data_IF_814100620509
#
_entry.id   IF_814100620509
#
_cell.length_a   1.000
_cell.length_b   1.000
_cell.length_c   1.000
_cell.angle_alpha   90.00
_cell.angle_beta   90.00
_cell.angle_gamma   90.00
#
_symmetry.space_group_name_H-M   'P 1'
#
loop_
_entity.id
_entity.type
_entity.pdbx_description
1 polymer ?
#
# COMPACT_ATOMS: atom_id res chain seq x y z
N UNK A 1 1.79 -8.13 -6.95
CA UNK A 1 2.90 -8.79 -6.42
C UNK A 1 2.08 -9.15 -5.00
N UNK A 2 2.96 -9.67 -4.53
CA UNK A 2 2.42 -10.39 -2.67
C UNK A 2 3.11 -9.55 -1.88
N UNK A 3 2.25 -8.71 -1.01
CA UNK A 3 2.84 -7.47 0.16
C UNK A 3 2.34 -8.28 1.71
N UNK A 4 3.22 -8.53 2.93
CA UNK A 4 3.25 -8.43 3.77
C UNK A 4 1.76 -7.80 4.18
N UNK A 5 0.63 -8.18 4.87
CA UNK A 5 -0.41 -7.45 5.55
C UNK A 5 -1.04 -8.17 6.95
N UNK A 6 -1.72 -7.66 7.66
CA UNK A 6 -2.49 -7.47 8.68
C UNK A 6 -3.78 -7.21 9.11
N UNK A 7 -5.00 -7.95 9.51
CA UNK A 7 -6.00 -7.06 9.66
C UNK A 7 -6.17 -6.65 11.80
N UNK A 8 -6.38 -5.76 12.13
CA UNK A 8 -6.08 -6.40 13.84
C UNK A 8 -4.95 -6.05 14.26
N UNK A 9 -4.89 -6.57 15.37
CA UNK A 9 -4.13 -7.14 16.12
C UNK A 9 -2.80 -8.93 15.25
N UNK A 10 -3.62 -9.20 14.49
CA UNK A 10 -2.88 -10.33 13.66
C UNK A 10 -1.19 -10.10 13.29
N UNK A 11 -0.72 -11.12 13.31
CA UNK A 11 0.69 -10.97 12.41
C UNK A 11 0.84 -10.76 10.97
N UNK A 12 2.02 -9.85 10.66
CA UNK A 12 1.86 -9.68 8.99
C UNK A 12 1.99 -11.23 8.46
N UNK A 13 1.46 -11.02 7.03
CA UNK A 13 1.83 -12.25 6.41
C UNK A 13 1.51 -12.00 4.85
N UNK A 14 2.58 -12.24 4.11
CA UNK A 14 2.53 -12.29 2.98
C UNK A 14 1.31 -12.31 1.70
N UNK A 15 0.38 -11.97 2.42
CA UNK A 15 -1.45 -12.89 1.54
C UNK A 15 -2.07 -11.89 0.76
N UNK A 16 -1.75 -10.45 1.19
CA UNK A 16 -2.17 -9.37 0.68
C UNK A 16 -1.19 -9.07 -0.75
N UNK A 17 -2.19 -8.72 -1.99
CA UNK A 17 -1.45 -8.27 -3.71
C UNK A 17 -1.66 -7.09 -3.50
N UNK A 18 -1.27 -6.53 -4.18
CA UNK A 18 -0.84 -4.99 -4.41
C UNK A 18 -0.64 -4.70 -5.90
N UNK A 19 -1.66 -4.23 -6.39
CA UNK A 19 -1.82 -3.69 -7.63
C UNK A 19 -1.15 -2.24 -8.16
N UNK A 20 -0.37 -1.46 -8.74
CA UNK A 20 -0.69 0.18 -8.96
C UNK A 20 -0.82 0.34 -10.38
N UNK A 21 -1.28 1.59 -9.99
CA UNK A 21 -2.09 2.29 -11.71
C UNK A 21 -1.66 3.76 -11.80
N UNK A 22 -1.85 4.07 -13.17
CA UNK A 22 -1.45 5.61 -13.46
C UNK A 22 -2.41 6.30 -13.73
N UNK A 23 -2.70 7.95 -12.97
CA UNK A 23 -3.48 8.29 -13.96
C UNK A 23 -3.21 9.64 -13.80
N UNK A 24 -4.26 10.76 -14.22
CA UNK A 24 -4.30 12.06 -14.45
C UNK A 24 -3.69 12.01 -12.63
N UNK A 25 -4.95 11.63 -11.90
CA UNK A 25 -4.23 11.84 -10.65
C UNK A 25 -3.17 10.93 -10.02
N UNK A 26 -2.12 10.74 -10.91
CA UNK A 26 -0.80 10.70 -10.22
C UNK A 26 -0.94 8.71 -9.93
N UNK A 27 -0.47 8.50 -9.03
CA UNK A 27 -0.44 6.97 -8.87
C UNK A 27 -0.87 6.70 -7.84
N UNK A 28 -2.10 5.48 -8.09
CA UNK A 28 -2.93 4.92 -7.26
C UNK A 28 -2.79 3.38 -6.62
N UNK A 29 -2.42 3.10 -5.55
CA UNK A 29 -2.11 1.44 -5.32
C UNK A 29 -3.08 1.14 -4.77
N UNK A 30 -3.89 -0.18 -5.30
CA UNK A 30 -4.75 -0.80 -4.81
C UNK A 30 -4.25 -2.18 -3.79
N UNK A 31 -4.72 -2.30 -2.95
CA UNK A 31 -4.26 -3.27 -1.93
C UNK A 31 -5.16 -4.25 -2.17
N UNK A 32 -5.49 -5.65 -1.92
CA UNK A 32 -6.35 -6.50 -1.63
C UNK A 32 -6.43 -7.62 -0.94
N UNK A 33 -7.22 -7.96 0.02
CA UNK A 33 -6.93 -8.88 0.98
C UNK A 33 -7.59 -10.11 0.79
N UNK A 34 -7.25 -11.20 1.03
CA UNK A 34 -7.76 -12.59 0.65
C UNK A 34 -8.85 -12.74 0.98
N UNK A 35 -9.51 -11.95 1.54
CA UNK A 35 -11.33 -12.09 2.27
C UNK A 35 -11.78 -11.11 1.01
N UNK A 36 -11.65 -10.69 0.05
CA UNK A 36 -11.67 -10.11 -1.31
C UNK A 36 -11.32 -8.72 -0.53
N UNK A 37 -12.17 -7.81 0.40
CA UNK A 37 -11.75 -6.99 0.78
C UNK A 37 -10.52 -6.11 0.39
N UNK A 38 -10.61 -4.85 -0.02
CA UNK A 38 -9.54 -4.40 -0.33
C UNK A 38 -9.49 -2.24 -0.30
N UNK A 39 -8.05 -1.70 -0.55
CA UNK A 39 -7.97 -0.22 0.13
C UNK A 39 -7.36 -0.01 -1.28
N UNK A 40 -7.19 2.03 -1.20
CA UNK A 40 -6.95 2.08 -2.28
C UNK A 40 -5.86 3.57 -1.76
N UNK A 41 -4.77 3.62 -2.22
CA UNK A 41 -3.60 4.75 -1.34
C UNK A 41 -3.46 5.39 -2.62
N UNK A 42 -3.72 6.36 -2.68
CA UNK A 42 -2.71 7.87 -3.81
C UNK A 42 -1.24 7.75 -3.26
N UNK A 43 -0.30 7.54 -3.75
CA UNK A 43 1.22 7.89 -3.56
C UNK A 43 1.03 9.61 -3.80
N UNK A 44 1.64 10.52 -2.86
CA UNK A 44 1.90 12.08 -2.64
C UNK A 44 2.83 12.12 -3.66
N UNK A 45 2.91 13.26 -4.84
CA UNK A 45 3.67 13.39 -5.27
C UNK A 45 5.32 13.53 -5.00
N UNK A 46 5.47 13.95 -3.77
CA UNK A 46 6.56 13.77 -3.51
C UNK A 46 7.45 12.38 -3.00
N UNK A 47 6.62 11.51 -3.52
CA UNK A 47 7.16 9.87 -3.05
C UNK A 47 7.10 9.54 -1.81
N UNK A 48 7.30 10.25 -0.63
CA UNK A 48 7.30 10.04 0.89
C UNK A 48 6.46 9.80 1.65
N UNK A 49 4.86 10.04 0.71
CA UNK A 49 3.73 9.89 1.30
C UNK A 49 2.71 9.10 0.84
N UNK A 50 1.56 7.97 1.62
CA UNK A 50 0.20 7.37 0.65
C UNK A 50 -0.58 8.17 1.51
N UNK A 51 -1.26 8.42 1.01
CA UNK A 51 -3.47 9.45 1.17
C UNK A 51 -3.56 8.42 0.24
N UNK A 52 -4.98 8.13 1.50
CA UNK A 52 -5.78 7.11 0.59
C UNK A 52 -6.88 8.08 -0.03
N UNK A 53 -7.20 7.60 -1.56
CA UNK A 53 -7.52 8.50 -2.68
C UNK A 53 -9.11 8.98 -2.27
N UNK A 54 -9.70 8.46 -1.34
CA UNK A 54 -11.24 8.99 -1.33
C UNK A 54 -11.03 9.97 -0.27
N UNK A 55 -9.26 10.30 0.25
CA UNK A 55 -9.45 11.72 1.69
C UNK A 55 -10.07 11.21 2.49
N UNK A 56 -11.03 10.03 3.09
CA UNK A 56 -11.48 9.54 4.40
C UNK A 56 -10.91 9.44 5.46
N UNK A 57 -9.88 8.82 5.31
CA UNK A 57 -8.72 7.99 6.08
C UNK A 57 -7.34 8.39 5.92
N UNK A 58 -6.75 8.94 6.59
CA UNK A 58 -5.05 9.20 5.94
C UNK A 58 -4.45 7.62 6.61
N UNK A 59 -3.74 7.33 5.74
CA UNK A 59 -2.91 6.55 5.96
C UNK A 59 -1.64 7.01 6.63
N UNK A 60 -1.26 6.49 7.38
CA UNK A 60 0.08 6.45 8.31
C UNK A 60 1.34 5.70 7.76
N UNK A 61 2.68 6.68 7.44
CA UNK A 61 3.13 5.75 6.63
C UNK A 61 4.43 5.96 7.65
N UNK A 62 5.38 5.26 7.96
CA UNK A 62 6.31 4.85 8.78
C UNK A 62 7.69 4.11 8.23
N UNK A 63 8.29 4.64 8.34
CA UNK A 63 10.16 3.77 7.51
C UNK A 63 10.32 2.68 8.64
N UNK A 64 10.43 1.43 7.97
CA UNK A 64 10.40 0.21 8.48
C UNK A 64 11.94 -0.30 8.27
N UNK A 65 11.88 -1.21 7.54
CA UNK A 65 13.28 -1.88 7.48
C UNK A 65 14.00 -1.49 6.21
N UNK A 66 15.66 -1.45 6.08
CA UNK A 66 15.47 -0.88 4.80
C UNK A 66 15.07 -1.46 3.63
N UNK A 67 14.70 -0.31 2.65
CA UNK A 67 13.79 -0.85 1.32
C UNK A 67 12.35 -0.65 1.28
N UNK A 68 11.80 -0.59 2.81
CA UNK A 68 10.77 -0.61 3.31
C UNK A 68 9.83 0.34 3.72
N UNK A 69 8.56 0.35 4.01
CA UNK A 69 7.92 1.46 4.45
C UNK A 69 6.63 0.55 5.07
N UNK A 70 6.20 0.89 6.40
CA UNK A 70 4.86 0.29 6.80
C UNK A 70 3.65 1.27 7.00
N UNK A 71 2.38 1.49 6.55
CA UNK A 71 1.32 1.75 5.91
C UNK A 71 0.61 1.01 7.00
N UNK A 72 -0.26 1.98 7.67
CA UNK A 72 -1.62 1.70 8.29
C UNK A 72 -2.63 2.49 7.93
N UNK A 73 -3.60 1.83 7.56
CA UNK A 73 -4.88 2.32 7.52
C UNK A 73 -6.52 1.75 8.39
N UNK A 74 -6.30 2.71 9.54
CA UNK A 74 -7.85 2.25 9.89
C UNK A 74 -7.13 1.18 10.88
N UNK A 75 -7.32 -0.37 10.96
CA UNK A 75 -7.12 -1.36 11.67
C UNK A 75 -6.17 -2.32 10.78
N UNK A 76 -6.12 -2.03 9.23
CA UNK A 76 -5.37 -1.99 8.53
C UNK A 76 -3.83 -1.87 8.39
N UNK A 77 -2.48 -3.22 8.47
CA UNK A 77 -1.56 -3.19 8.27
C UNK A 77 -0.69 -3.78 6.93
N UNK A 78 0.31 -2.85 6.67
CA UNK A 78 0.92 -3.20 5.54
C UNK A 78 2.40 -3.00 5.25
N UNK A 79 3.34 -3.49 4.51
CA UNK A 79 4.48 -3.41 4.62
C UNK A 79 4.85 -3.28 2.88
N UNK A 80 5.29 -2.08 2.51
CA UNK A 80 5.33 -2.00 0.96
C UNK A 80 7.13 -1.51 0.90
N UNK A 81 7.29 -2.00 -0.42
CA UNK A 81 8.92 -1.64 -0.73
C UNK A 81 9.03 0.05 -0.98
N UNK A 82 9.99 0.64 -0.10
CA UNK A 82 9.98 2.17 0.00
C UNK A 82 10.01 2.71 -1.30
N UNK A 83 10.29 1.73 -2.34
CA UNK A 83 10.14 2.39 -4.01
C UNK A 83 9.23 1.43 -4.48
N UNK A 84 8.00 1.92 -4.48
CA UNK A 84 7.30 1.45 -5.19
C UNK A 84 7.12 1.58 -6.99
N UNK A 85 8.24 1.15 -7.51
CA UNK A 85 8.81 1.31 -8.93
C UNK A 85 7.12 1.14 -9.60
N UNK A 86 7.22 1.96 -10.65
CA UNK A 86 6.54 2.07 -11.56
C UNK A 86 6.77 0.47 -12.68
N UNK A 87 6.14 -0.83 -12.50
CA UNK A 87 6.00 -1.28 -13.11
C UNK A 87 7.39 -2.30 -13.01
N UNK A 88 7.12 -4.03 -12.23
CA UNK A 88 7.15 -4.95 -12.66
C UNK A 88 5.88 -5.88 -12.75
N UNK A 89 5.61 -5.74 -14.01
CA UNK A 89 4.90 -6.93 -14.73
C UNK A 89 4.24 -6.89 -15.97
N UNK A 90 4.97 -6.62 -16.76
CA UNK A 90 4.68 -6.47 -18.48
C UNK A 90 5.60 -7.36 -19.05
N UNK A 91 5.34 -8.45 -19.32
CA UNK A 91 6.19 -9.74 -20.25
C UNK A 91 4.94 -11.00 -20.50
#
# INVERSE_FOLDING_TARGET
MHVPCAKGAAALAPDCTIEQSRGADGVILTLRHPDGGFRRLRISPDGRGVVAADGAERAQVTASTPGSIDVALGTDRYRLPATVQPGANGS
#
